data_IF_568521998216
#
_entry.id   IF_568521998216
#
_cell.length_a   1.000
_cell.length_b   1.000
_cell.length_c   1.000
_cell.angle_alpha   90.00
_cell.angle_beta   90.00
_cell.angle_gamma   90.00
#
_symmetry.space_group_name_H-M   'P 1'
#
loop_
_entity.id
_entity.type
_entity.pdbx_description
1 polymer ?
#
# COMPACT_ATOMS: atom_id res chain seq x y z
N UNK A 1 -14.80 7.91 10.93
CA UNK A 1 -15.06 6.93 9.84
C UNK A 1 -16.82 6.77 10.03
N UNK A 2 -17.79 7.48 10.94
CA UNK A 2 -19.18 7.30 10.94
C UNK A 2 -19.58 7.55 9.46
N UNK A 3 -19.35 8.76 8.88
CA UNK A 3 -20.05 9.04 7.71
C UNK A 3 -20.05 8.23 6.93
N UNK A 4 -18.63 7.65 6.36
CA UNK A 4 -18.55 6.34 5.25
C UNK A 4 -19.38 5.42 5.54
N UNK A 5 -19.42 4.84 6.53
CA UNK A 5 -21.03 4.09 7.41
C UNK A 5 -22.55 4.28 7.23
N UNK A 6 -22.19 5.53 7.19
CA UNK A 6 -23.64 6.08 7.34
C UNK A 6 -23.97 6.22 6.20
N UNK A 7 -23.11 7.06 4.81
CA UNK A 7 -23.51 7.08 3.64
C UNK A 7 -23.25 6.03 2.76
N UNK A 8 -22.55 4.89 3.02
CA UNK A 8 -22.46 3.57 2.28
C UNK A 8 -21.22 3.35 1.39
N UNK A 9 -20.72 4.60 1.45
CA UNK A 9 -19.64 4.57 0.53
C UNK A 9 -17.89 4.65 0.72
N UNK A 10 -17.14 4.66 -0.38
CA UNK A 10 -16.21 4.89 0.14
C UNK A 10 -15.45 5.86 0.23
N UNK A 11 -13.95 6.01 0.60
CA UNK A 11 -13.32 7.50 1.79
C UNK A 11 -12.00 7.63 0.57
N UNK A 12 -11.97 8.96 0.10
CA UNK A 12 -10.94 9.27 -0.38
C UNK A 12 -10.21 10.74 0.44
N UNK A 13 -9.30 10.40 0.64
CA UNK A 13 -8.38 12.02 1.15
C UNK A 13 -8.23 12.85 0.68
N UNK A 14 -8.32 13.90 -0.40
CA UNK A 14 -8.11 14.40 -1.50
C UNK A 14 -6.81 15.46 -0.85
N UNK A 15 -6.57 15.42 -0.04
CA UNK A 15 -5.31 16.35 -0.20
C UNK A 15 -5.01 16.34 1.98
N UNK A 16 -3.46 15.90 1.74
CA UNK A 16 -2.74 15.68 2.87
C UNK A 16 -1.49 16.18 2.79
N UNK A 17 -0.76 16.51 3.72
CA UNK A 17 0.55 17.48 3.88
C UNK A 17 1.43 15.73 3.60
N UNK A 18 2.80 16.20 2.74
CA UNK A 18 3.34 14.64 2.31
C UNK A 18 4.57 15.51 1.83
N UNK A 19 5.34 16.21 2.94
CA UNK A 19 6.21 17.21 3.21
C UNK A 19 7.68 15.89 3.64
N UNK A 20 9.05 16.82 4.10
CA UNK A 20 10.04 16.25 4.83
C UNK A 20 10.10 16.69 5.83
N UNK A 21 8.83 17.23 6.74
CA UNK A 21 9.15 18.19 8.23
C UNK A 21 7.81 17.38 8.43
N UNK A 22 7.56 17.60 9.92
CA UNK A 22 6.50 16.71 11.13
C UNK A 22 5.73 15.30 10.41
N UNK A 23 6.99 14.63 10.22
CA UNK A 23 6.74 13.21 9.86
C UNK A 23 5.67 12.64 10.81
N UNK A 24 5.74 12.24 12.24
CA UNK A 24 5.24 11.73 12.84
C UNK A 24 3.64 11.81 12.68
N UNK A 25 3.04 13.40 12.41
CA UNK A 25 1.58 13.47 11.85
C UNK A 25 1.42 12.96 10.55
N UNK A 26 2.41 13.18 9.41
CA UNK A 26 2.17 12.38 8.59
C UNK A 26 2.15 10.75 8.45
N UNK A 27 2.82 9.83 9.21
CA UNK A 27 2.61 8.66 9.27
C UNK A 27 1.55 8.24 10.15
N UNK A 28 0.86 9.09 11.39
CA UNK A 28 -0.30 8.88 12.48
C UNK A 28 -0.98 9.14 10.80
N UNK A 29 -1.25 9.44 10.01
CA UNK A 29 -2.43 9.83 9.00
C UNK A 29 -2.17 8.48 7.53
N UNK A 30 -1.09 8.38 7.52
CA UNK A 30 -1.26 6.96 6.57
C UNK A 30 -1.37 5.48 7.76
N UNK A 31 -1.64 5.65 8.95
CA UNK A 31 -1.61 4.15 9.53
C UNK A 31 -3.24 4.29 10.18
N UNK A 32 -3.67 5.74 10.21
CA UNK A 32 -5.35 5.93 10.38
C UNK A 32 -6.06 5.24 8.48
N UNK A 33 -5.29 5.88 8.03
CA UNK A 33 -5.92 5.39 6.30
C UNK A 33 -5.66 3.95 6.18
N UNK A 34 -4.73 3.12 6.25
CA UNK A 34 -4.43 2.01 6.17
C UNK A 34 -5.44 1.43 7.25
N UNK A 35 -5.60 1.63 8.45
CA UNK A 35 -6.74 0.93 9.35
C UNK A 35 -8.11 1.07 9.13
N UNK A 36 -8.24 2.24 7.97
CA UNK A 36 -9.94 2.69 7.40
C UNK A 36 -9.81 2.25 6.20
N UNK A 37 -8.86 1.90 5.58
CA UNK A 37 -9.12 1.08 4.34
C UNK A 37 -9.30 2.59 3.36
N UNK A 38 -8.98 3.39 3.88
CA UNK A 38 -9.18 4.95 3.17
C UNK A 38 -7.87 4.92 2.39
N UNK A 39 -8.20 5.74 1.08
CA UNK A 39 -7.15 5.83 -0.34
C UNK A 39 -6.73 7.73 0.25
N UNK A 40 -5.68 8.19 -0.67
CA UNK A 40 -5.17 9.05 -0.16
C UNK A 40 -4.33 9.99 -1.27
N UNK A 41 -4.62 11.24 -1.50
CA UNK A 41 -3.34 11.95 -2.23
C UNK A 41 -2.89 12.70 -1.38
N UNK A 42 -1.32 12.83 -1.82
CA UNK A 42 -0.48 14.15 -1.17
C UNK A 42 -0.83 15.36 -1.90
N UNK A 43 -1.13 16.32 -1.01
CA UNK A 43 -0.96 17.85 -1.23
C UNK A 43 0.88 18.32 -1.65
N UNK A 44 1.27 18.55 -2.69
CA UNK A 44 0.88 18.31 -3.89
C UNK A 44 2.32 17.77 -4.60
N UNK A 45 2.05 17.30 -5.93
CA UNK A 45 2.64 16.80 -6.70
C UNK A 45 3.66 18.09 -7.32
N UNK A 46 4.01 18.91 -7.10
CA UNK A 46 4.32 20.41 -8.09
C UNK A 46 5.52 20.73 -7.76
N UNK A 47 6.66 21.04 -9.09
CA UNK A 47 7.85 21.59 -8.86
C UNK A 47 8.12 23.25 -9.48
N UNK A 48 8.81 23.87 -8.72
CA UNK A 48 8.18 25.47 -8.93
C UNK A 48 9.59 25.32 -9.74
N UNK A 49 9.10 26.65 -11.09
CA UNK A 49 10.16 26.58 -12.01
C UNK A 49 11.94 26.48 -12.22
N UNK A 50 11.81 27.30 -10.62
CA UNK A 50 13.22 28.00 -9.81
C UNK A 50 13.71 27.47 -8.47
N UNK A 51 12.85 26.39 -7.84
CA UNK A 51 13.24 25.41 -7.32
C UNK A 51 14.70 24.69 -7.37
N UNK A 52 15.46 24.70 -6.97
CA UNK A 52 16.97 24.20 -7.08
C UNK A 52 17.02 22.98 -5.75
N UNK A 53 16.71 23.19 -4.65
CA UNK A 53 15.63 22.35 -3.96
C UNK A 53 14.84 22.74 -3.07
N UNK A 54 14.04 22.18 -2.61
CA UNK A 54 12.90 22.44 -1.64
C UNK A 54 12.56 21.33 -0.77
N UNK A 55 11.67 21.31 0.01
CA UNK A 55 11.41 19.61 0.77
C UNK A 55 11.26 18.62 -0.42
N UNK A 56 10.58 18.84 -1.55
CA UNK A 56 9.85 18.01 -2.04
C UNK A 56 11.14 17.38 -3.43
N UNK A 57 12.14 18.21 -3.52
CA UNK A 57 12.32 18.36 -4.99
C UNK A 57 13.90 18.29 -4.80
N UNK A 58 15.03 17.44 -4.97
CA UNK A 58 16.56 17.80 -4.82
C UNK A 58 16.84 18.18 -6.72
N UNK A 59 17.18 19.00 -6.89
CA UNK A 59 17.17 19.20 -8.39
C UNK A 59 15.57 19.09 -9.32
N UNK A 60 15.80 18.42 -10.12
CA UNK A 60 15.16 17.84 -11.21
C UNK A 60 14.34 16.34 -10.96
N UNK A 61 14.78 16.07 -9.44
CA UNK A 61 14.19 14.58 -9.55
C UNK A 61 13.18 14.76 -7.68
N UNK A 62 12.36 14.03 -7.59
CA UNK A 62 12.01 13.90 -5.93
C UNK A 62 12.91 13.55 -5.08
N UNK A 63 12.72 14.54 -3.82
CA UNK A 63 13.85 14.14 -2.60
C UNK A 63 13.16 13.06 -2.18
N UNK A 64 14.90 11.97 -2.23
CA UNK A 64 14.67 10.70 -1.84
C UNK A 64 13.83 10.74 -0.35
N UNK A 65 13.85 11.23 0.67
CA UNK A 65 12.89 11.04 1.82
C UNK A 65 11.27 10.73 1.58
N UNK A 66 11.68 11.89 0.78
CA UNK A 66 9.90 12.13 0.03
C UNK A 66 9.12 10.83 -0.67
N UNK A 67 10.15 10.56 -1.45
CA UNK A 67 10.32 9.23 -2.40
C UNK A 67 9.77 8.42 -1.07
N UNK A 68 11.14 7.93 -0.32
CA UNK A 68 10.63 6.84 0.59
C UNK A 68 9.83 6.54 1.51
N UNK A 69 9.17 7.81 2.05
CA UNK A 69 7.46 7.97 2.59
C UNK A 69 6.45 7.64 2.40
N UNK A 70 6.50 8.06 0.50
CA UNK A 70 5.38 7.60 -0.15
C UNK A 70 5.16 6.78 -0.75
N UNK A 71 6.08 5.87 -1.51
CA UNK A 71 6.46 4.90 -1.97
C UNK A 71 6.37 3.52 -1.36
N UNK A 72 5.39 3.76 -0.23
CA UNK A 72 5.00 2.39 0.68
C UNK A 72 4.63 1.27 0.02
N UNK A 73 4.49 -0.16 0.46
CA UNK A 73 4.02 -1.26 -0.35
C UNK A 73 2.68 -1.19 0.15
N UNK A 74 1.93 -1.64 -0.64
CA UNK A 74 0.28 -1.66 -0.22
C UNK A 74 -0.84 -2.35 -2.02
N UNK A 75 -1.59 -2.64 -0.97
CA UNK A 75 -2.80 -3.40 -2.57
C UNK A 75 -3.45 -2.27 -3.38
N UNK A 76 -2.86 -2.38 -4.17
CA UNK A 76 -3.62 -1.52 -5.64
C UNK A 76 -5.25 -2.39 -6.05
N UNK A 77 -5.04 -3.62 -6.05
CA UNK A 77 -6.30 -4.06 -6.05
C UNK A 77 -6.49 -5.59 -5.39
N UNK A 78 -7.56 -6.11 -4.75
CA UNK A 78 -7.67 -7.14 -3.74
C UNK A 78 -8.71 -7.59 -4.19
N UNK A 79 -8.83 -9.28 -4.46
CA UNK A 79 -9.58 -10.00 -5.20
C UNK A 79 -10.43 -10.21 -4.01
N UNK A 80 -11.14 -9.52 -3.21
CA UNK A 80 -12.25 -9.89 -2.18
C UNK A 80 -11.93 -8.72 -1.17
N UNK A 81 -12.50 -8.88 0.02
CA UNK A 81 -12.89 -7.99 1.06
C UNK A 81 -11.51 -8.15 2.26
N UNK A 82 -11.05 -6.90 1.98
CA UNK A 82 -10.16 -6.63 2.50
C UNK A 82 -10.18 -6.82 4.29
N UNK A 83 -9.81 -7.24 5.13
CA UNK A 83 -9.81 -7.51 6.37
C UNK A 83 -8.70 -6.24 6.71
N UNK A 84 -7.71 -6.42 7.02
CA UNK A 84 -6.66 -5.91 7.34
C UNK A 84 -5.49 -5.38 6.15
N UNK A 85 -4.39 -4.02 6.14
CA UNK A 85 -3.43 -4.18 5.71
C UNK A 85 -2.83 -2.79 6.69
N UNK A 86 -1.36 -3.51 6.15
CA UNK A 86 -0.43 -2.55 7.42
C UNK A 86 0.82 -2.50 6.91
N UNK A 87 1.42 -1.12 6.48
CA UNK A 87 2.85 -0.99 5.91
C UNK A 87 3.48 -0.82 7.38
N UNK A 88 4.84 -1.24 7.79
CA UNK A 88 5.68 -0.36 8.96
C UNK A 88 6.55 0.22 8.34
N UNK A 89 6.38 1.68 8.56
CA UNK A 89 7.55 2.68 8.12
C UNK A 89 8.70 2.36 8.51
N UNK A 90 9.46 1.24 9.69
CA UNK A 90 10.11 1.35 10.89
C UNK A 90 10.71 -0.08 9.87
N UNK A 91 10.11 -0.93 10.24
CA UNK A 91 10.60 -2.40 9.57
C UNK A 91 10.39 -2.52 8.37
N UNK A 92 9.86 -1.83 7.45
CA UNK A 92 9.47 -1.63 5.84
C UNK A 92 8.62 -3.34 5.98
N UNK A 93 8.03 -4.03 6.99
CA UNK A 93 7.36 -4.92 6.76
C UNK A 93 5.63 -4.66 6.24
N UNK A 94 5.58 -5.58 5.51
CA UNK A 94 3.91 -5.02 4.88
C UNK A 94 3.03 -6.53 4.88
N UNK A 95 1.86 -5.81 5.85
CA UNK A 95 1.07 -7.12 5.96
C UNK A 95 -0.31 -6.87 4.86
N UNK A 96 -1.15 -8.07 4.86
CA UNK A 96 -2.43 -8.34 3.80
C UNK A 96 -2.99 -9.17 4.37
N UNK A 97 -4.60 -9.23 4.88
CA UNK A 97 -5.73 -10.26 5.01
C UNK A 97 -7.10 -10.01 4.05
N UNK A 98 -7.22 -10.67 3.39
CA UNK A 98 -8.91 -10.81 2.82
C UNK A 98 -9.55 -11.98 2.80
N UNK A 99 -10.84 -11.29 2.72
CA UNK A 99 -11.85 -12.74 2.58
C UNK A 99 -11.92 -13.08 0.98
N UNK A 100 -11.93 -14.59 0.49
CA UNK A 100 -12.59 -14.30 -0.45
C UNK A 100 -14.31 -13.82 -0.60
N UNK A 101 -14.65 -12.74 -2.00
CA UNK A 101 -15.79 -12.27 -1.99
C UNK A 101 -16.00 -13.11 -3.40
N UNK A 102 -17.54 -13.77 -2.91
CA UNK A 102 -18.36 -14.18 -4.13
C UNK A 102 -18.28 -13.54 -5.47
N UNK A 103 -19.00 -11.86 -5.43
CA UNK A 103 -18.93 -11.31 -6.10
C UNK A 103 -17.59 -11.35 -7.55
N UNK A 104 -16.46 -11.35 -6.68
CA UNK A 104 -15.22 -11.01 -7.38
C UNK A 104 -14.72 -12.18 -8.37
N UNK A 105 -14.85 -11.69 -9.57
CA UNK A 105 -14.74 -12.90 -10.54
C UNK A 105 -13.07 -12.76 -10.91
N UNK A 106 -12.05 -12.24 -10.61
CA UNK A 106 -10.52 -11.88 -10.54
C UNK A 106 -10.48 -12.43 -9.20
N UNK A 107 -9.31 -14.09 -9.36
CA UNK A 107 -7.98 -14.39 -8.41
C UNK A 107 -7.26 -13.31 -8.24
N UNK A 108 -6.68 -12.62 -8.90
CA UNK A 108 -5.58 -11.50 -8.91
C UNK A 108 -5.99 -10.49 -8.04
N UNK A 109 -4.62 -10.56 -6.66
CA UNK A 109 -4.74 -9.77 -5.99
C UNK A 109 -3.16 -8.63 -6.10
N UNK A 110 -3.58 -7.61 -6.29
CA UNK A 110 -2.12 -6.44 -7.03
C UNK A 110 -1.66 -5.98 -5.82
N UNK A 111 -0.51 -6.00 -5.51
CA UNK A 111 0.41 -5.52 -4.36
C UNK A 111 1.28 -4.28 -4.92
N UNK A 112 1.10 -2.98 -5.05
CA UNK A 112 2.40 -2.41 -5.39
C UNK A 112 3.43 -2.46 -4.30
N UNK A 113 4.76 -2.35 -4.74
CA UNK A 113 5.90 -2.33 -3.60
C UNK A 113 7.12 -1.58 -4.52
N UNK A 114 8.08 -1.11 -3.71
CA UNK A 114 9.03 -0.45 -3.98
C UNK A 114 10.37 -1.30 -3.46
N UNK A 115 10.92 -1.70 -4.68
CA UNK A 115 12.27 -2.84 -4.31
C UNK A 115 13.12 -2.32 -3.90
N UNK A 116 13.51 -1.51 -4.95
CA UNK A 116 14.39 -0.77 -4.88
C UNK A 116 14.53 0.50 -3.21
N UNK A 117 13.55 0.80 -2.87
CA UNK A 117 13.57 1.86 -1.77
C UNK A 117 13.25 1.25 -0.26
N UNK A 118 12.72 -0.17 -0.37
CA UNK A 118 12.48 -0.98 0.86
C UNK A 118 12.84 -2.18 1.35
N UNK A 119 13.25 -3.03 0.07
CA UNK A 119 14.04 -4.29 0.00
C UNK A 119 15.10 -4.30 -0.69
N UNK A 120 16.28 -3.42 -0.83
CA UNK A 120 17.33 -3.24 -1.11
C UNK A 120 18.26 -4.57 -1.40
N UNK A 121 17.87 -5.36 -0.31
CA UNK A 121 19.32 -6.55 -0.31
C UNK A 121 17.91 -8.24 -0.51
N UNK A 122 16.90 -7.68 -1.03
CA UNK A 122 16.07 -8.58 -0.90
C UNK A 122 14.77 -8.63 -0.12
N UNK A 123 13.75 -9.38 -0.23
CA UNK A 123 13.15 -9.90 1.01
C UNK A 123 12.85 -11.04 0.99
N UNK A 124 12.08 -11.45 2.28
CA UNK A 124 11.41 -12.45 2.32
C UNK A 124 9.79 -12.37 2.72
N UNK A 125 9.37 -13.69 2.16
CA UNK A 125 7.42 -13.27 2.09
C UNK A 125 7.08 -14.57 3.03
N UNK A 126 5.56 -14.46 3.14
CA UNK A 126 4.67 -15.78 3.82
C UNK A 126 3.59 -15.50 2.94
N UNK A 127 2.73 -16.94 2.26
CA UNK A 127 1.52 -16.73 1.69
C UNK A 127 0.66 -17.54 1.88
N UNK A 128 -0.63 -17.70 2.23
CA UNK A 128 -1.28 -18.65 2.29
C UNK A 128 -1.35 -19.95 1.34
N UNK A 129 -1.13 -21.09 1.77
CA UNK A 129 -1.15 -22.29 0.80
C UNK A 129 -1.99 -22.14 -0.32
N UNK A 130 -1.84 -23.01 -1.39
CA UNK A 130 -2.75 -22.51 -2.50
C UNK A 130 -2.69 -21.35 -3.34
N UNK A 131 -1.71 -20.75 -2.88
CA UNK A 131 -2.02 -19.14 -3.49
C UNK A 131 -0.38 -18.86 -3.95
N UNK A 132 -0.76 -18.54 -5.58
CA UNK A 132 0.49 -18.14 -6.53
C UNK A 132 1.34 -16.97 -6.64
N UNK A 133 2.63 -17.04 -5.67
CA UNK A 133 2.98 -15.38 -5.86
C UNK A 133 4.14 -15.16 -7.26
N UNK A 134 3.98 -14.25 -7.46
CA UNK A 134 4.81 -13.43 -8.85
C UNK A 134 5.48 -12.01 -8.42
N UNK A 135 6.56 -11.94 -8.69
CA UNK A 135 7.17 -10.49 -8.74
C UNK A 135 6.92 -9.90 -10.75
N UNK A 136 6.08 -8.80 -10.69
CA UNK A 136 5.99 -8.73 -11.88
C UNK A 136 6.14 -6.62 -12.00
N UNK A 137 7.96 -5.89 -12.60
CA UNK A 137 7.91 -5.07 -11.67
C UNK A 137 7.97 -4.45 -10.84
N UNK A 138 7.33 -3.64 -10.30
CA UNK A 138 6.75 -2.53 -8.67
C UNK A 138 5.93 -3.44 -8.04
N UNK A 139 5.23 -4.81 -9.10
CA UNK A 139 4.36 -5.37 -8.28
C UNK A 139 4.64 -6.70 -8.14
N UNK A 140 3.73 -7.51 -6.99
CA UNK A 140 3.80 -8.68 -6.34
C UNK A 140 2.18 -8.80 -6.58
N UNK A 141 1.72 -10.19 -7.53
CA UNK A 141 0.37 -11.14 -8.19
C UNK A 141 0.30 -11.91 -7.11
N UNK A 142 -0.83 -12.23 -6.34
CA UNK A 142 -1.14 -13.16 -5.68
C UNK A 142 -2.54 -13.43 -6.19
N UNK A 143 -2.54 -14.72 -7.21
CA UNK A 143 -3.49 -15.77 -7.62
C UNK A 143 -3.49 -17.13 -6.64
N UNK A 144 -5.16 -16.74 -5.74
CA UNK A 144 -5.37 -18.00 -5.18
C UNK A 144 -6.05 -18.82 -6.54
N UNK A 145 -5.88 -20.27 -6.12
CA UNK A 145 -6.70 -21.00 -7.07
C UNK A 145 -7.80 -21.75 -6.94
N UNK A 146 -8.88 -21.19 -7.32
CA UNK A 146 -10.32 -21.74 -6.95
C UNK A 146 -10.72 -22.77 -6.49
N UNK A 147 -10.08 -24.35 -6.77
CA UNK A 147 -10.51 -25.49 -6.60
C UNK A 147 -10.04 -25.83 -4.74
N UNK A 148 -9.48 -24.78 -4.29
CA UNK A 148 -8.94 -24.39 -3.14
C UNK A 148 -9.85 -23.64 -1.99
N UNK A 149 -10.64 -22.95 -2.44
CA UNK A 149 -11.36 -21.97 -1.55
C UNK A 149 -12.43 -21.30 -2.03
N UNK A 150 -13.18 -21.47 -1.12
CA UNK A 150 -14.56 -21.01 -1.08
C UNK A 150 -14.80 -19.62 -0.40
N UNK A 151 -15.76 -19.05 -0.89
CA UNK A 151 -16.06 -17.83 -0.74
C UNK A 151 -16.45 -17.39 1.08
N UNK A 152 -15.31 -16.30 1.55
CA UNK A 152 -15.36 -16.27 2.68
C UNK A 152 -13.52 -16.44 3.37
N UNK A 153 -13.07 -17.51 2.73
CA UNK A 153 -11.75 -17.80 3.09
C UNK A 153 -10.80 -16.87 3.23
N UNK A 154 -10.13 -17.19 4.56
CA UNK A 154 -9.06 -15.81 4.70
C UNK A 154 -7.48 -16.10 3.68
N UNK A 155 -7.21 -15.61 3.49
CA UNK A 155 -6.33 -15.49 2.48
C UNK A 155 -5.58 -14.43 2.99
N UNK A 156 -4.16 -14.59 3.67
CA UNK A 156 -2.73 -13.77 4.25
C UNK A 156 -1.49 -13.85 3.66
N UNK A 157 -0.64 -12.64 3.76
CA UNK A 157 0.11 -12.49 2.67
C UNK A 157 0.61 -11.31 3.88
N UNK A 158 2.83 -11.61 3.82
CA UNK A 158 3.21 -10.22 4.89
C UNK A 158 4.83 -10.25 3.86
N UNK A 159 5.31 -9.36 3.59
CA UNK A 159 6.53 -9.78 3.02
C UNK A 159 7.78 -8.75 4.12
N UNK A 160 8.75 -9.10 4.08
CA UNK A 160 9.88 -8.14 4.84
C UNK A 160 11.41 -8.07 4.49
N UNK A 161 12.16 -7.02 4.81
CA UNK A 161 13.36 -6.57 4.12
C UNK A 161 13.90 -8.25 4.62
N UNK A 162 15.14 -8.64 3.96
CA UNK A 162 16.13 -9.71 4.54
C UNK A 162 17.02 -8.89 6.01
#
# INVERSE_FOLDING_TARGET
MNDLKRLKCGGFLTEMLVVDEGFDAMYEMFDLADKYKQSWQGWDYHRPPNAKNNQKWKGTVPNHIVVQNTSRTYPQAVAGNIQIYHFNKDTKEFSLSYRINPDCKSTLTEIYFNKEMHYPNGYQYSVSSNVHFSEQDYRIILSHIPAYFSPGDLIEFSISPK
#
